data_IF_339064744592
#
_entry.id   IF_339064744592
#
_cell.length_a   1.000
_cell.length_b   1.000
_cell.length_c   1.000
_cell.angle_alpha   90.00
_cell.angle_beta   90.00
_cell.angle_gamma   90.00
#
_symmetry.space_group_name_H-M   'P 1'
#
loop_
_entity.id
_entity.type
_entity.pdbx_description
1 polymer ?
#
# COMPACT_ATOMS: atom_id res chain seq x y z
N UNK A 1 13.38 0.37 8.14
CA UNK A 1 12.70 0.94 9.08
C UNK A 1 11.49 1.80 7.96
N UNK A 2 9.98 1.18 8.40
CA UNK A 2 8.88 1.94 7.03
C UNK A 2 8.72 3.28 7.98
N UNK A 3 8.45 4.48 6.86
CA UNK A 3 7.67 5.57 7.44
C UNK A 3 6.71 6.33 6.34
N UNK A 4 5.71 6.59 7.28
CA UNK A 4 4.16 7.39 6.62
C UNK A 4 5.06 8.09 5.48
N UNK A 5 4.38 8.24 4.35
CA UNK A 5 4.44 8.99 3.61
C UNK A 5 2.84 9.57 2.90
N UNK A 6 3.02 10.51 2.35
CA UNK A 6 0.93 11.04 1.51
C UNK A 6 1.58 10.97 0.26
N UNK A 7 0.83 10.99 -0.19
CA UNK A 7 0.77 10.71 -1.95
C UNK A 7 -0.64 10.51 -2.49
N UNK A 8 -0.49 11.11 -4.39
CA UNK A 8 -1.77 11.47 -4.84
C UNK A 8 -1.42 10.89 -6.24
N UNK A 9 -2.35 10.26 -6.81
CA UNK A 9 -2.15 10.05 -8.42
C UNK A 9 -2.59 11.11 -9.44
N UNK A 10 -2.00 10.90 -10.31
CA UNK A 10 -2.44 12.16 -11.66
C UNK A 10 -4.07 12.65 -11.65
N UNK A 11 -4.67 11.68 -11.88
CA UNK A 11 -6.21 11.16 -12.26
C UNK A 11 -7.09 11.16 -10.94
N UNK A 12 -6.54 11.51 -9.80
CA UNK A 12 -7.66 12.13 -8.23
C UNK A 12 -7.12 12.81 -7.58
N UNK A 13 -8.13 13.42 -7.34
CA UNK A 13 -7.61 14.86 -6.22
C UNK A 13 -7.22 14.60 -5.02
N UNK A 14 -7.83 13.11 -4.58
CA UNK A 14 -7.95 12.29 -3.42
C UNK A 14 -6.38 12.17 -2.57
N UNK A 15 -5.94 12.62 -1.57
CA UNK A 15 -4.81 12.49 -1.02
C UNK A 15 -4.76 11.42 -0.08
N UNK A 16 -3.54 10.57 -0.43
CA UNK A 16 -3.34 8.82 0.01
C UNK A 16 -2.45 8.86 0.88
N UNK A 17 -2.58 7.71 1.99
CA UNK A 17 -1.05 7.53 3.06
C UNK A 17 -0.62 6.36 3.22
N UNK A 18 0.40 6.04 2.95
CA UNK A 18 0.83 4.65 3.44
C UNK A 18 1.89 5.03 4.06
N UNK A 19 2.66 3.27 4.65
CA UNK A 19 3.95 3.36 5.22
C UNK A 19 5.08 2.20 4.59
N UNK A 20 5.90 2.86 4.16
CA UNK A 20 6.66 2.36 3.03
C UNK A 20 7.89 2.47 3.40
N UNK A 21 8.75 1.43 3.42
CA UNK A 21 10.74 1.54 3.64
C UNK A 21 11.15 2.31 2.09
N UNK A 22 12.59 2.71 2.91
CA UNK A 22 13.15 3.65 2.31
C UNK A 22 13.31 3.06 0.77
N UNK A 23 13.58 2.27 -0.06
CA UNK A 23 13.68 1.11 -1.07
C UNK A 23 12.47 1.60 -2.05
N UNK A 24 11.23 1.07 -1.21
CA UNK A 24 9.68 1.37 -1.69
C UNK A 24 9.47 2.66 -1.62
N UNK A 25 9.62 3.67 -1.60
CA UNK A 25 9.51 4.92 -1.66
C UNK A 25 10.45 5.37 -2.76
N UNK A 26 11.62 5.01 -2.76
CA UNK A 26 12.42 5.54 -4.26
C UNK A 26 11.80 4.50 -5.49
N UNK A 27 11.00 3.48 -5.37
CA UNK A 27 10.11 3.17 -6.78
C UNK A 27 9.22 3.63 -6.78
N UNK A 28 8.55 3.52 -5.39
CA UNK A 28 7.04 4.20 -5.55
C UNK A 28 6.60 5.16 -6.19
N UNK A 29 7.64 6.50 -5.73
CA UNK A 29 7.76 7.92 -6.47
C UNK A 29 8.20 8.32 -8.18
N UNK A 30 8.60 6.97 -8.70
CA UNK A 30 8.83 6.82 -9.78
C UNK A 30 7.57 6.10 -10.94
N UNK A 31 6.77 5.80 -9.92
CA UNK A 31 5.47 4.96 -10.61
C UNK A 31 4.77 6.39 -11.72
N UNK A 32 4.49 5.97 -13.40
CA UNK A 32 3.71 7.30 -13.51
C UNK A 32 2.67 7.87 -13.43
N UNK A 33 2.00 7.48 -12.83
CA UNK A 33 0.87 7.35 -11.91
C UNK A 33 0.63 8.36 -10.83
N UNK A 34 2.29 8.29 -10.25
CA UNK A 34 1.81 9.27 -8.92
C UNK A 34 2.31 10.55 -9.50
N UNK A 35 1.41 11.51 -9.00
CA UNK A 35 1.30 13.13 -8.74
C UNK A 35 2.81 13.60 -7.73
N UNK A 36 2.30 13.54 -7.17
CA UNK A 36 3.11 13.93 -5.56
C UNK A 36 3.36 12.78 -4.58
N UNK A 37 4.00 12.68 -4.07
CA UNK A 37 4.91 11.81 -2.68
C UNK A 37 5.78 12.57 -1.85
N UNK A 38 5.37 12.43 -0.88
CA UNK A 38 5.71 13.42 0.78
C UNK A 38 6.22 12.69 1.71
N UNK A 39 6.95 12.80 2.35
CA UNK A 39 7.92 11.96 3.82
C UNK A 39 7.32 12.92 5.31
N UNK A 40 5.63 12.15 5.70
CA UNK A 40 5.63 12.85 6.71
C UNK A 40 6.40 12.64 7.33
N UNK A 41 6.91 13.54 8.60
CA UNK A 41 7.93 13.34 9.76
C UNK A 41 7.36 13.38 10.77
N UNK A 42 6.67 11.60 10.70
CA UNK A 42 7.33 11.37 12.42
C UNK A 42 6.73 9.99 12.90
N UNK A 43 7.42 8.95 12.99
CA UNK A 43 7.52 7.85 12.98
C UNK A 43 6.51 7.46 14.75
N UNK A 44 5.10 6.59 14.63
CA UNK A 44 4.53 6.21 15.90
C UNK A 44 4.53 4.46 14.98
N UNK A 45 5.27 3.64 15.91
CA UNK A 45 5.88 2.19 15.78
C UNK A 45 4.12 1.28 15.69
N UNK A 46 3.31 1.98 16.92
CA UNK A 46 1.76 1.64 16.60
C UNK A 46 0.89 1.85 15.24
N UNK A 47 1.07 3.07 14.67
CA UNK A 47 0.60 3.82 13.19
C UNK A 47 1.14 2.31 12.41
N UNK A 48 1.78 1.47 12.53
CA UNK A 48 2.42 1.02 11.44
C UNK A 48 2.45 -0.48 11.47
N UNK A 49 2.03 -1.28 12.63
CA UNK A 49 1.48 -2.22 13.09
C UNK A 49 -0.05 -2.58 12.72
N UNK A 50 -0.77 -2.00 13.65
CA UNK A 50 -1.87 -1.28 12.79
C UNK A 50 -2.04 -1.27 11.30
N UNK A 51 -1.76 -0.47 10.35
CA UNK A 51 -1.57 -0.49 9.22
C UNK A 51 -1.38 -1.66 8.53
N UNK A 52 0.17 -2.72 8.75
CA UNK A 52 -0.04 -4.22 8.50
C UNK A 52 -1.65 -5.01 8.85
N UNK A 53 -2.07 -4.87 10.32
CA UNK A 53 -2.60 -5.89 10.11
C UNK A 53 -4.15 -5.45 9.34
N UNK A 54 -4.49 -4.07 9.09
CA UNK A 54 -5.82 -3.91 8.28
C UNK A 54 -5.49 -4.34 6.73
N UNK A 55 -4.16 -3.74 6.03
CA UNK A 55 -3.68 -4.63 5.17
C UNK A 55 -3.61 -6.31 4.91
N UNK A 56 -3.46 -6.54 5.97
CA UNK A 56 -3.08 -8.03 5.79
C UNK A 56 -4.54 -8.84 5.98
N UNK A 57 -5.48 -8.04 6.79
CA UNK A 57 -7.21 -8.21 6.98
C UNK A 57 -7.29 -7.88 5.35
N UNK A 58 -6.85 -6.98 4.27
CA UNK A 58 -7.52 -6.86 3.31
C UNK A 58 -7.07 -8.04 1.96
N UNK A 59 -5.80 -8.21 2.29
CA UNK A 59 -5.34 -9.22 1.71
C UNK A 59 -6.21 -10.78 1.55
N UNK A 60 -6.10 -11.31 2.75
CA UNK A 60 -7.11 -12.68 3.11
C UNK A 60 -8.76 -12.10 3.07
N UNK A 61 -8.85 -11.37 2.66
CA UNK A 61 -9.99 -11.01 2.17
C UNK A 61 -10.39 -11.79 0.69
N UNK A 62 -9.35 -10.68 0.15
CA UNK A 62 -9.22 -11.06 -1.68
C UNK A 62 -8.59 -12.68 -1.68
N UNK A 63 -8.05 -13.24 -0.98
CA UNK A 63 -7.74 -14.09 -1.01
C UNK A 63 -9.00 -15.35 -1.01
N UNK A 64 -9.49 -15.18 -0.25
CA UNK A 64 -10.65 -15.60 -0.19
C UNK A 64 -11.59 -15.83 -0.88
N UNK A 65 -12.08 -14.18 -1.83
CA UNK A 65 -12.83 -14.33 -2.83
C UNK A 65 -12.27 -14.76 -4.14
N UNK A 66 -11.12 -15.22 -4.26
CA UNK A 66 -10.42 -15.54 -5.44
C UNK A 66 -10.63 -17.09 -5.73
N UNK A 67 -10.39 -17.92 -4.20
CA UNK A 67 -10.04 -19.20 -4.18
C UNK A 67 -11.58 -19.92 -5.33
N UNK A 68 -12.95 -19.28 -5.43
CA UNK A 68 -13.68 -20.12 -6.05
C UNK A 68 -13.26 -19.92 -7.85
N UNK A 69 -12.16 -19.07 -8.26
CA UNK A 69 -12.22 -19.13 -9.63
C UNK A 69 -10.78 -20.05 -10.11
N UNK A 70 -10.14 -20.48 -9.28
CA UNK A 70 -8.95 -21.12 -9.69
C UNK A 70 -9.15 -22.80 -9.59
N UNK A 71 -9.87 -23.21 -9.34
CA UNK A 71 -10.44 -24.44 -9.04
C UNK A 71 -10.15 -25.35 -10.93
N UNK A 72 -10.31 -24.27 -12.10
CA UNK A 72 -10.09 -24.87 -12.89
C UNK A 72 -8.89 -24.75 -14.22
N UNK A 73 -7.80 -24.82 -13.09
CA UNK A 73 -6.69 -25.14 -13.97
C UNK A 73 -5.90 -25.69 -13.65
N UNK A 74 -6.45 -27.06 -13.43
CA UNK A 74 -5.53 -27.91 -13.57
C UNK A 74 -6.38 -29.30 -14.03
N UNK A 75 -6.58 -29.40 -15.54
CA UNK A 75 -7.30 -30.27 -16.54
C UNK A 75 -5.16 -30.48 -17.08
#
# INVERSE_FOLDING_TARGET
>A
MAFKVQYRFKEDDKVYTCFLTFEQYMNFKKLPIIQECIVLKKNQKADYEEYMKEMQKAINLLAKNDTSHIHNLSE
#
